data_IF_027497808982
#
_entry.id   IF_027497808982
#
_cell.length_a   1.000
_cell.length_b   1.000
_cell.length_c   1.000
_cell.angle_alpha   90.00
_cell.angle_beta   90.00
_cell.angle_gamma   90.00
#
_symmetry.space_group_name_H-M   'P 1'
#
loop_
_entity.id
_entity.type
_entity.pdbx_description
1 polymer ?
#
# COMPACT_ATOMS: atom_id res chain seq x y z
N UNK A 1 11.94 -10.88 18.45
CA UNK A 1 11.23 -9.51 17.63
C UNK A 1 9.96 -9.99 17.62
N UNK A 2 9.02 -9.34 18.03
CA UNK A 2 7.66 -8.98 17.98
C UNK A 2 7.15 -7.76 17.07
N UNK A 3 7.25 -7.99 15.54
CA UNK A 3 6.77 -7.21 14.83
C UNK A 3 5.29 -6.93 15.21
N UNK A 4 5.78 -5.36 15.55
CA UNK A 4 3.77 -5.18 15.70
C UNK A 4 2.89 -4.97 14.99
N UNK A 5 2.21 -5.74 14.80
CA UNK A 5 0.69 -6.23 13.97
C UNK A 5 0.10 -4.92 13.86
N UNK A 6 -0.02 -3.55 12.70
CA UNK A 6 -0.71 -2.25 13.20
C UNK A 6 -2.05 -2.93 12.25
N UNK A 7 -3.41 -2.66 12.44
CA UNK A 7 -4.48 -3.30 11.72
C UNK A 7 -4.67 -1.44 11.06
N UNK A 8 -4.77 -1.72 9.93
CA UNK A 8 -4.58 -0.59 8.93
C UNK A 8 -6.64 -0.63 8.47
N UNK A 9 -7.20 0.71 8.29
CA UNK A 9 -8.12 0.45 8.32
C UNK A 9 -8.17 1.94 7.22
N UNK A 10 -9.23 2.04 5.99
CA UNK A 10 -8.26 2.91 4.93
C UNK A 10 -10.49 2.65 4.60
N UNK A 11 -11.21 4.09 4.67
CA UNK A 11 -12.09 4.16 4.03
C UNK A 11 -12.19 4.80 3.00
N UNK A 12 -12.84 4.72 1.34
CA UNK A 12 -12.97 5.18 0.45
C UNK A 12 -14.22 6.20 0.33
N UNK A 13 -14.15 7.38 1.31
CA UNK A 13 -15.02 8.47 1.25
C UNK A 13 -15.29 9.59 -0.21
N UNK A 14 -14.95 8.81 -0.88
CA UNK A 14 -15.21 9.66 -2.48
C UNK A 14 -16.06 9.15 -3.63
N UNK A 15 -16.14 10.02 -4.55
CA UNK A 15 -16.85 9.71 -5.50
C UNK A 15 -15.68 8.56 -6.24
N UNK A 16 -15.02 8.62 -6.46
CA UNK A 16 -14.23 8.37 -6.96
C UNK A 16 -14.02 6.62 -6.79
N UNK A 17 -13.37 5.82 -7.55
CA UNK A 17 -12.31 4.80 -7.39
C UNK A 17 -10.54 5.14 -7.40
N UNK A 18 -10.60 4.36 -5.81
CA UNK A 18 -9.28 4.80 -5.31
C UNK A 18 -8.28 3.49 -5.56
N UNK A 19 -6.94 3.61 -6.37
CA UNK A 19 -6.04 2.74 -6.12
C UNK A 19 -5.29 3.00 -4.70
N UNK A 20 -5.34 1.95 -3.72
CA UNK A 20 -4.61 2.15 -2.76
C UNK A 20 -3.62 1.33 -2.32
N UNK A 21 -1.97 1.67 -2.18
CA UNK A 21 -1.46 1.12 -1.52
C UNK A 21 -1.07 0.84 -0.39
N UNK A 22 -0.54 -0.47 0.28
CA UNK A 22 -0.28 -0.77 1.14
C UNK A 22 -0.62 -0.43 2.48
N UNK A 23 -2.44 -0.23 2.48
CA UNK A 23 -3.45 -0.12 3.24
C UNK A 23 -3.93 1.01 3.57
N UNK A 24 -2.55 2.22 3.13
CA UNK A 24 -2.62 3.64 3.59
C UNK A 24 -2.42 4.77 2.10
N UNK A 25 -1.36 4.22 1.50
CA UNK A 25 -1.09 5.28 0.15
C UNK A 25 -1.98 5.26 -0.71
N UNK A 26 -2.94 6.74 -1.09
CA UNK A 26 -3.15 6.84 -2.39
C UNK A 26 -2.21 6.71 -3.33
N UNK A 27 -2.40 5.70 -4.33
CA UNK A 27 -1.73 5.77 -5.65
C UNK A 27 -2.50 6.98 -6.64
N UNK A 28 -4.21 6.90 -7.03
CA UNK A 28 -4.40 7.40 -7.82
C UNK A 28 -6.23 7.13 -7.56
N UNK A 29 -6.55 8.33 -8.04
CA UNK A 29 -8.26 8.52 -8.19
C UNK A 29 -8.55 8.29 -9.70
N UNK A 30 -10.13 7.61 -10.15
CA UNK A 30 -10.32 7.25 -11.22
C UNK A 30 -11.72 7.38 -11.31
N UNK A 31 -12.44 7.99 -11.85
CA UNK A 31 -13.94 7.95 -12.59
C UNK A 31 -14.55 6.37 -12.74
N UNK A 32 -13.73 5.85 -13.40
CA UNK A 32 -14.56 4.72 -13.76
C UNK A 32 -13.63 3.26 -13.25
N UNK A 33 -14.47 2.30 -13.00
CA UNK A 33 -13.43 0.76 -12.51
C UNK A 33 -12.70 0.59 -13.76
N UNK A 34 -13.29 0.60 -14.94
CA UNK A 34 -12.37 0.13 -16.02
C UNK A 34 -10.96 1.15 -16.01
N UNK A 35 -10.74 2.78 -15.98
CA UNK A 35 -9.83 2.89 -15.81
C UNK A 35 -8.98 2.83 -14.76
N UNK A 36 -9.31 2.34 -13.44
CA UNK A 36 -8.69 2.00 -12.00
C UNK A 36 -8.11 0.55 -12.38
N UNK A 37 -8.90 -0.23 -13.08
CA UNK A 37 -8.42 -1.86 -13.53
C UNK A 37 -7.11 -1.49 -14.61
N UNK A 38 -7.96 -0.64 -15.70
CA UNK A 38 -6.19 -0.82 -16.52
C UNK A 38 -4.58 -0.18 -16.07
N UNK A 39 -5.31 0.97 -15.03
CA UNK A 39 -4.07 1.70 -14.12
C UNK A 39 -3.55 0.30 -13.42
N UNK A 40 -4.26 -0.10 -12.48
CA UNK A 40 -3.69 -1.22 -11.93
C UNK A 40 -3.27 -2.20 -12.48
N UNK A 41 -3.39 -2.56 -13.64
CA UNK A 41 -2.50 -3.39 -14.71
C UNK A 41 -1.30 -3.33 -15.24
N UNK A 42 -1.18 -1.69 -15.22
CA UNK A 42 0.53 -1.08 -15.85
C UNK A 42 1.00 -0.63 -14.76
N UNK A 43 0.73 -0.94 -13.65
CA UNK A 43 1.48 -0.68 -12.33
C UNK A 43 2.53 -1.89 -12.08
N UNK A 44 3.96 -2.20 -12.42
CA UNK A 44 4.89 -3.26 -12.02
C UNK A 44 5.31 -2.88 -10.72
N UNK A 45 4.54 -4.49 -9.33
CA UNK A 45 4.67 -4.07 -8.56
C UNK A 45 5.90 -3.85 -7.74
N UNK A 46 6.87 -4.99 -8.79
CA UNK A 46 7.95 -4.88 -8.19
C UNK A 46 9.10 -3.83 -8.54
N UNK A 47 8.41 -2.90 -8.95
CA UNK A 47 9.23 -1.68 -9.45
C UNK A 47 8.74 0.00 -8.50
N UNK A 48 7.64 -0.49 -7.91
CA UNK A 48 7.28 0.31 -6.75
C UNK A 48 7.79 0.20 -5.55
N UNK A 49 7.10 0.95 -4.09
CA UNK A 49 7.69 0.98 -3.49
C UNK A 49 6.25 -0.01 -2.30
N UNK A 50 5.63 -0.21 -3.03
CA UNK A 50 4.01 -0.74 -2.37
C UNK A 50 4.04 -2.17 -2.15
N UNK A 51 3.81 -3.15 -1.35
CA UNK A 51 3.76 -4.65 -1.63
C UNK A 51 2.66 -5.10 -2.10
N UNK A 52 1.79 -4.54 -1.86
CA UNK A 52 0.25 -4.45 -2.54
C UNK A 52 -0.83 -3.47 -2.96
N UNK A 53 -1.65 -3.58 -3.67
CA UNK A 53 -2.48 -2.39 -4.58
C UNK A 53 -3.70 -3.13 -4.36
N UNK A 54 -4.73 -2.34 -4.12
CA UNK A 54 -6.26 -2.72 -4.07
C UNK A 54 -6.94 -1.64 -4.60
N UNK A 55 -8.03 -1.86 -5.46
CA UNK A 55 -9.07 -0.92 -5.85
C UNK A 55 -10.14 -0.73 -4.97
N UNK A 56 -10.43 0.62 -4.66
CA UNK A 56 -11.11 0.73 -3.79
C UNK A 56 -12.93 1.55 -4.38
N UNK A 57 -14.04 1.23 -4.50
CA UNK A 57 -15.07 1.52 -4.57
C UNK A 57 -15.27 2.87 -3.97
N UNK A 58 -16.35 3.65 -4.03
CA UNK A 58 -16.87 4.96 -3.69
C UNK A 58 -17.47 4.13 -2.02
N UNK A 59 -17.29 4.39 -1.10
CA UNK A 59 -17.67 4.12 0.21
C UNK A 59 -17.24 2.39 0.85
N UNK A 60 -16.23 2.33 -0.11
CA UNK A 60 -15.48 0.96 0.46
C UNK A 60 -14.70 0.94 1.63
N UNK A 61 -14.53 -0.27 2.10
CA UNK A 61 -13.48 0.35 3.36
C UNK A 61 -12.83 -0.93 3.34
N UNK A 62 -11.50 -0.67 3.08
CA UNK A 62 -10.14 -1.56 3.43
C UNK A 62 -9.64 -1.61 5.21
N UNK A 63 -10.04 -3.27 5.19
CA UNK A 63 -9.30 -3.37 6.51
C UNK A 63 -7.97 -4.79 6.45
N UNK A 64 -6.79 -3.96 7.10
CA UNK A 64 -5.75 -5.38 7.02
C UNK A 64 -4.86 -5.02 8.17
N UNK A 65 -3.74 -5.80 8.53
CA UNK A 65 -2.87 -5.46 9.27
C UNK A 65 -1.54 -6.21 8.47
N UNK A 66 -0.75 -5.13 8.63
CA UNK A 66 0.57 -4.51 8.20
C UNK A 66 1.50 -5.03 8.90
N UNK A 67 2.48 -5.96 8.37
CA UNK A 67 3.52 -5.94 9.73
C UNK A 67 4.67 -5.12 9.31
N UNK A 68 4.70 -4.04 10.10
CA UNK A 68 5.82 -3.47 10.05
C UNK A 68 7.12 -4.28 10.59
N UNK A 69 7.92 -5.03 9.97
CA UNK A 69 9.33 -5.52 10.78
C UNK A 69 9.97 -4.12 10.52
N UNK A 70 10.48 -3.63 11.86
CA UNK A 70 11.36 -2.79 12.15
C UNK A 70 12.24 -3.30 11.16
N UNK A 71 13.29 -2.08 10.29
CA UNK A 71 14.07 -1.73 9.10
C UNK A 71 14.89 -1.96 10.08
N UNK A 72 15.71 -2.92 10.60
CA UNK A 72 17.31 -2.79 11.75
C UNK A 72 18.02 -2.25 10.04
N UNK A 73 18.35 -1.03 10.36
CA UNK A 73 19.26 0.01 10.26
C UNK A 73 20.45 -1.30 9.90
N UNK A 74 20.71 -1.72 9.37
CA UNK A 74 22.35 -2.33 9.44
C UNK A 74 23.36 -1.46 9.47
N UNK A 75 23.44 -1.03 11.02
CA UNK A 75 24.22 0.19 10.96
C UNK A 75 25.34 -0.47 10.72
N UNK A 76 26.19 -0.08 9.87
CA UNK A 76 27.59 -0.55 8.94
C UNK A 76 28.43 -0.87 9.80
N UNK A 77 28.65 -2.41 10.29
CA UNK A 77 29.81 -2.55 10.89
C UNK A 77 31.31 -2.32 9.82
N UNK A 78 31.98 -1.47 10.57
CA UNK A 78 33.08 -0.60 10.03
C UNK A 78 33.97 -1.85 10.93
N UNK A 79 34.37 -2.97 10.02
CA UNK A 79 35.87 -3.63 10.76
C UNK A 79 36.41 -2.92 10.23
N UNK A 80 37.11 -1.93 11.41
CA UNK A 80 39.12 -1.49 10.86
C UNK A 80 39.12 -2.89 11.85
N UNK A 81 40.44 -3.45 10.72
CA UNK A 81 41.73 -4.14 11.47
C UNK A 81 42.23 -4.19 10.42
#
# INVERSE_FOLDING_TARGET
MNGIKQKNLFTNNTDFYILLGDYTDIVSYHETWNDATITLRSIHISDSSWTSIWILKPGETLSGTYINAPHEEHRDVSYRS
#
